data_IF_727171428117
#
_entry.id   IF_727171428117
#
_cell.length_a   1.000
_cell.length_b   1.000
_cell.length_c   1.000
_cell.angle_alpha   90.00
_cell.angle_beta   90.00
_cell.angle_gamma   90.00
#
_symmetry.space_group_name_H-M   'P 1'
#
loop_
_entity.id
_entity.type
_entity.pdbx_description
1 polymer ?
#
# COMPACT_ATOMS: atom_id res chain seq x y z
N UNK A 1 -20.31 -16.28 35.69
CA UNK A 1 -19.42 -17.08 34.93
C UNK A 1 -19.23 -16.64 33.70
N UNK A 2 -17.93 -15.80 33.52
CA UNK A 2 -17.36 -15.49 31.95
C UNK A 2 -18.03 -13.95 31.72
N UNK A 3 -18.07 -12.88 31.29
CA UNK A 3 -17.96 -11.73 30.61
C UNK A 3 -16.92 -11.60 30.17
N UNK A 4 -17.00 -11.87 28.88
CA UNK A 4 -16.00 -11.57 27.83
C UNK A 4 -16.31 -10.33 27.46
N UNK A 5 -14.85 -9.19 27.39
CA UNK A 5 -15.30 -7.77 26.89
C UNK A 5 -14.95 -7.83 25.56
N UNK A 6 -16.08 -7.23 25.19
CA UNK A 6 -16.11 -7.06 23.32
C UNK A 6 -15.33 -5.89 22.88
N UNK A 7 -14.79 -4.99 23.52
CA UNK A 7 -13.53 -4.30 23.65
C UNK A 7 -12.13 -4.52 23.25
N UNK A 8 -12.07 -6.21 23.43
CA UNK A 8 -10.74 -6.62 23.33
C UNK A 8 -10.11 -7.33 21.75
N UNK A 9 -10.70 -6.98 20.86
CA UNK A 9 -10.57 -7.64 19.50
C UNK A 9 -10.05 -6.47 18.13
N UNK A 10 -9.75 -5.55 19.09
CA UNK A 10 -9.69 -3.92 18.11
C UNK A 10 -7.89 -4.24 18.83
N UNK A 11 -7.42 -4.48 19.79
CA UNK A 11 -6.48 -4.02 20.21
C UNK A 11 -5.22 -4.89 19.93
N UNK A 12 -5.47 -6.56 19.87
CA UNK A 12 -5.01 -7.66 19.51
C UNK A 12 -4.90 -7.64 18.05
N UNK A 13 -5.87 -6.60 16.88
CA UNK A 13 -5.70 -6.58 15.81
C UNK A 13 -4.69 -5.84 15.40
N UNK A 14 -4.41 -4.35 16.45
CA UNK A 14 -3.23 -3.96 16.09
C UNK A 14 -1.95 -4.26 16.61
N UNK A 15 -1.94 -4.80 17.22
CA UNK A 15 -0.76 -5.51 17.97
C UNK A 15 -0.30 -6.52 17.02
N UNK A 16 -1.51 -7.50 16.42
CA UNK A 16 -0.51 -8.54 15.69
C UNK A 16 -0.44 -7.99 13.93
N UNK A 17 -0.86 -6.56 13.79
CA UNK A 17 -1.03 -6.05 12.32
C UNK A 17 0.51 -4.98 12.38
N UNK A 18 0.55 -4.14 13.83
CA UNK A 18 2.21 -3.93 14.01
C UNK A 18 3.53 -5.19 13.93
N UNK A 19 3.40 -6.27 14.71
CA UNK A 19 4.39 -7.37 14.34
C UNK A 19 4.09 -8.14 12.94
N UNK A 20 3.30 -8.53 12.27
CA UNK A 20 3.23 -8.87 10.86
C UNK A 20 3.76 -7.83 9.96
N UNK A 21 3.54 -6.35 10.48
CA UNK A 21 4.25 -5.48 9.29
C UNK A 21 5.59 -5.16 9.39
N UNK A 22 5.94 -5.15 10.69
CA UNK A 22 7.92 -5.00 11.04
C UNK A 22 8.37 -6.21 10.79
N UNK A 23 8.00 -7.53 10.60
CA UNK A 23 8.76 -8.37 9.92
C UNK A 23 8.29 -8.58 8.82
N UNK A 24 7.34 -8.35 7.92
CA UNK A 24 7.31 -8.04 6.18
C UNK A 24 7.90 -6.80 6.16
N UNK A 25 7.95 -6.09 6.60
CA UNK A 25 9.51 -5.04 6.21
C UNK A 25 10.22 -5.00 6.35
N UNK A 26 10.58 -5.64 7.48
CA UNK A 26 12.19 -6.21 7.32
C UNK A 26 12.76 -6.98 6.23
N UNK A 27 11.68 -8.12 6.09
CA UNK A 27 12.19 -9.14 4.85
C UNK A 27 12.30 -8.49 3.77
N UNK A 28 10.89 -7.79 3.27
CA UNK A 28 10.86 -6.79 1.88
C UNK A 28 11.98 -5.94 1.58
N UNK A 29 12.50 -4.91 2.49
CA UNK A 29 13.37 -4.10 2.40
C UNK A 29 14.45 -4.52 1.83
N UNK A 30 15.09 -5.61 2.07
CA UNK A 30 16.18 -6.06 2.13
C UNK A 30 16.35 -6.89 0.37
N UNK A 31 15.30 -7.30 -0.18
CA UNK A 31 15.04 -7.59 -1.97
C UNK A 31 14.72 -6.41 -2.47
N UNK A 32 13.89 -5.56 -1.61
CA UNK A 32 13.23 -4.31 -3.20
C UNK A 32 13.77 -3.23 -2.70
N UNK A 33 14.43 -2.98 -1.55
CA UNK A 33 15.02 -1.53 -1.10
C UNK A 33 14.09 -1.07 -0.61
N UNK A 34 14.83 0.03 0.85
CA UNK A 34 14.02 0.96 1.42
C UNK A 34 12.94 1.71 0.41
N UNK A 35 13.20 2.31 -0.32
CA UNK A 35 12.15 3.45 -1.28
C UNK A 35 11.33 3.36 -1.79
N UNK A 36 11.56 2.00 -2.45
CA UNK A 36 9.84 1.45 -2.74
C UNK A 36 9.01 0.55 -1.97
N UNK A 37 9.52 0.07 -0.73
CA UNK A 37 8.21 -0.26 -0.29
C UNK A 37 7.88 0.81 0.73
N UNK A 38 8.48 1.77 1.24
CA UNK A 38 8.36 3.07 1.35
C UNK A 38 6.87 3.42 0.61
N UNK A 39 7.12 3.82 -0.88
CA UNK A 39 6.64 4.25 -1.85
C UNK A 39 4.74 3.25 -1.84
N UNK A 40 5.29 1.79 -2.20
CA UNK A 40 4.05 1.34 -2.15
C UNK A 40 3.33 1.13 -0.72
N UNK A 41 3.34 2.14 0.47
CA UNK A 41 2.65 1.33 1.80
C UNK A 41 1.57 3.49 1.40
N UNK A 42 2.72 4.30 1.20
CA UNK A 42 2.55 5.87 1.38
C UNK A 42 1.34 6.35 -0.29
N UNK A 43 1.19 6.07 -1.23
CA UNK A 43 0.90 6.26 -2.24
C UNK A 43 -0.80 6.12 -2.31
N UNK A 44 -0.99 4.38 -2.02
CA UNK A 44 -2.07 3.65 -1.94
C UNK A 44 -3.09 4.70 -1.03
N UNK A 45 -2.02 4.58 -0.27
CA UNK A 45 -3.25 5.09 0.96
C UNK A 45 -3.22 6.46 1.43
N UNK A 46 -2.50 7.73 0.74
CA UNK A 46 -2.54 8.94 0.44
C UNK A 46 -3.95 9.06 -0.81
N UNK A 47 -3.91 7.99 -1.74
CA UNK A 47 -4.81 8.40 -2.58
C UNK A 47 -6.06 8.44 -2.38
N UNK A 48 -6.33 7.24 -1.29
CA UNK A 48 -7.76 7.09 -0.88
C UNK A 48 -7.97 7.56 0.41
N UNK A 49 -7.12 8.57 0.78
CA UNK A 49 -6.88 9.12 2.30
C UNK A 49 -8.46 9.99 2.48
N UNK A 50 -8.84 10.81 1.54
CA UNK A 50 -10.00 11.73 1.28
C UNK A 50 -11.27 10.94 1.64
N UNK A 51 -11.52 9.73 1.40
CA UNK A 51 -12.55 8.91 1.00
C UNK A 51 -13.07 7.84 1.92
N UNK A 52 -11.88 7.88 2.56
CA UNK A 52 -11.92 6.16 3.62
C UNK A 52 -13.01 6.79 4.95
N UNK A 53 -13.76 7.89 4.82
CA UNK A 53 -14.78 8.22 6.01
C UNK A 53 -16.47 7.61 5.35
N UNK A 54 -16.39 7.10 3.77
CA UNK A 54 -17.72 6.71 3.32
C UNK A 54 -17.75 5.27 2.55
N UNK A 55 -16.28 4.77 2.45
CA UNK A 55 -16.14 3.57 1.87
C UNK A 55 -15.17 2.46 1.96
N UNK A 56 -15.31 1.54 2.13
CA UNK A 56 -14.09 1.09 2.40
C UNK A 56 -13.19 0.61 1.54
N UNK A 57 -11.69 1.80 2.17
CA UNK A 57 -10.67 2.27 1.28
C UNK A 57 -9.60 1.46 0.60
N UNK A 58 -10.06 0.04 1.04
CA UNK A 58 -9.14 -0.64 0.77
C UNK A 58 -9.27 -1.35 0.23
N UNK A 59 -10.21 -1.66 -0.78
CA UNK A 59 -10.43 -2.05 -2.28
C UNK A 59 -9.52 -1.21 -3.60
N UNK A 60 -10.24 0.17 -3.12
CA UNK A 60 -9.35 0.86 -4.23
C UNK A 60 -7.66 1.53 -4.32
N UNK A 61 -7.38 1.28 -3.04
CA UNK A 61 -5.96 1.24 -2.05
C UNK A 61 -5.01 0.00 -2.99
N UNK A 62 -5.55 -0.95 -2.83
CA UNK A 62 -4.79 -2.41 -3.41
C UNK A 62 -4.89 -2.42 -4.49
N UNK A 63 -6.02 -2.04 -5.38
CA UNK A 63 -6.21 -1.55 -6.90
C UNK A 63 -5.18 -1.07 -7.41
N UNK A 64 -4.88 0.63 -6.82
CA UNK A 64 -3.92 0.98 -6.86
C UNK A 64 -2.24 0.82 -7.12
N UNK A 65 -1.89 0.00 -6.16
CA UNK A 65 -0.99 -0.95 -5.30
C UNK A 65 -0.41 -1.68 -6.42
N UNK A 66 -1.82 -2.44 -7.13
CA UNK A 66 -1.44 -3.83 -8.13
C UNK A 66 -0.53 -3.39 -9.12
N UNK A 67 -2.19 -2.15 -9.84
CA UNK A 67 -1.76 -1.06 -11.10
C UNK A 67 -0.59 -0.67 -10.96
N UNK A 68 -0.35 -0.23 -10.54
CA UNK A 68 1.28 0.63 -10.28
C UNK A 68 2.62 -0.37 -10.37
N UNK A 69 2.62 -1.37 -9.37
CA UNK A 69 3.39 -2.49 -9.77
C UNK A 69 3.53 -3.04 -10.85
N UNK A 70 2.24 -3.60 -11.32
CA UNK A 70 1.93 -4.38 -12.75
C UNK A 70 2.96 -3.33 -13.63
N UNK A 71 2.26 -2.47 -14.10
CA UNK A 71 2.79 -0.95 -14.98
C UNK A 71 4.28 -0.75 -14.73
N UNK A 72 4.44 -0.91 -13.59
CA UNK A 72 6.10 -0.23 -13.39
C UNK A 72 7.06 -1.46 -14.00
N UNK A 73 6.82 -2.89 -13.72
CA UNK A 73 7.31 -3.83 -13.89
C UNK A 73 7.54 -3.82 -15.39
N UNK A 74 6.36 -3.55 -16.05
CA UNK A 74 6.12 -3.87 -17.28
C UNK A 74 6.60 -3.12 -18.21
N UNK A 75 6.89 -1.79 -18.13
CA UNK A 75 7.66 -0.57 -18.54
C UNK A 75 8.86 -0.96 -18.27
N UNK A 76 9.43 -1.02 -16.85
CA UNK A 76 10.97 -1.08 -16.27
C UNK A 76 11.26 -2.11 -17.18
N UNK A 77 10.48 -3.33 -17.77
CA UNK A 77 11.37 -4.86 -18.95
C UNK A 77 11.34 -4.18 -20.13
N UNK A 78 10.49 -2.96 -21.06
CA UNK A 78 10.88 -2.28 -22.07
C UNK A 78 11.82 -1.68 -22.07
N UNK A 79 11.95 -0.79 -21.55
CA UNK A 79 13.41 -0.10 -21.62
C UNK A 79 13.89 0.09 -20.83
N UNK A 80 14.69 -0.90 -20.04
CA UNK A 80 15.69 -1.41 -18.96
C UNK A 80 16.21 -0.71 -17.77
N UNK A 81 15.27 0.05 -17.40
CA UNK A 81 14.43 1.03 -16.50
C UNK A 81 15.06 0.54 -15.18
N UNK A 82 15.88 1.29 -14.53
CA UNK A 82 15.73 0.68 -12.57
C UNK A 82 13.92 0.35 -12.45
N UNK A 83 13.85 -0.84 -11.82
CA UNK A 83 12.71 -1.29 -11.42
C UNK A 83 12.01 -0.73 -10.40
N UNK A 84 12.78 -0.32 -9.27
CA UNK A 84 12.29 0.50 -7.66
C UNK A 84 12.08 1.56 -8.57
N UNK A 85 12.47 2.44 -9.28
CA UNK A 85 12.39 3.68 -10.01
C UNK A 85 11.29 3.46 -10.34
N UNK A 86 10.98 3.06 -11.25
CA UNK A 86 9.69 2.89 -12.17
C UNK A 86 8.27 2.54 -11.91
N UNK A 87 8.88 1.78 -10.78
CA UNK A 87 7.58 1.41 -10.06
C UNK A 87 7.01 1.99 -9.04
N UNK A 88 8.02 3.29 -8.39
CA UNK A 88 7.40 4.16 -7.77
C UNK A 88 6.55 5.48 -8.84
N UNK A 89 7.22 5.74 -9.90
CA UNK A 89 6.34 6.46 -10.61
C UNK A 89 5.41 5.68 -11.03
N UNK A 90 4.86 4.75 -11.36
CA UNK A 90 3.82 4.32 -11.71
C UNK A 90 2.90 4.23 -10.84
N UNK A 91 3.08 4.48 -9.36
CA UNK A 91 2.48 3.99 -8.37
C UNK A 91 1.83 5.55 -8.14
N UNK A 92 2.36 6.77 -8.61
CA UNK A 92 2.63 8.03 -8.11
C UNK A 92 1.51 8.60 -9.24
N UNK A 93 1.87 8.05 -10.18
CA UNK A 93 0.97 8.33 -11.76
C UNK A 93 -0.49 7.95 -11.25
N UNK A 94 -0.84 6.73 -10.65
CA UNK A 94 -1.98 5.82 -10.68
C UNK A 94 -2.48 6.41 -9.44
N UNK A 95 -2.16 6.67 -8.30
CA UNK A 95 -2.50 7.56 -7.16
C UNK A 95 -3.12 8.92 -7.63
N UNK A 96 -2.27 9.90 -8.08
CA UNK A 96 -2.59 11.36 -8.64
C UNK A 96 -3.76 10.91 -9.54
N UNK A 97 -3.55 10.34 -10.36
CA UNK A 97 -4.91 9.88 -11.29
C UNK A 97 -6.45 9.67 -10.91
N UNK A 98 -6.43 8.61 -9.71
CA UNK A 98 -7.18 8.16 -9.11
C UNK A 98 -7.73 9.12 -8.10
N UNK A 99 -6.72 10.28 -7.58
CA UNK A 99 -7.30 11.21 -6.95
C UNK A 99 -7.69 12.52 -7.93
N UNK A 100 -7.45 12.59 -9.21
CA UNK A 100 -8.12 13.45 -9.87
C UNK A 100 -9.41 13.26 -10.47
N UNK A 101 -9.33 12.07 -11.09
CA UNK A 101 -11.05 11.12 -11.31
C UNK A 101 -12.19 11.03 -10.60
N UNK A 102 -11.63 11.23 -9.16
CA UNK A 102 -12.85 11.42 -8.00
C UNK A 102 -13.17 12.71 -7.42
N UNK A 103 -12.37 13.85 -7.88
CA UNK A 103 -12.72 15.31 -7.34
C UNK A 103 -13.45 15.53 -8.16
#
# INVERSE_FOLDING_TARGET
MWQFPHWLPRLFARRTFYLVFAVVITFSVQIVGVYLVFASLVIPALAVMGKAQEQPALLPAFGLGVLGYAAGIAVSAWLDLPTGASIVWFLALAGLGYRLAKK
#
